data_IF_546510936442
#
_entry.id   IF_546510936442
#
_cell.length_a   1.000
_cell.length_b   1.000
_cell.length_c   1.000
_cell.angle_alpha   90.00
_cell.angle_beta   90.00
_cell.angle_gamma   90.00
#
_symmetry.space_group_name_H-M   'P 1'
#
loop_
_entity.id
_entity.type
_entity.pdbx_description
1 polymer ?
#
# COMPACT_ATOMS: atom_id res chain seq x y z
N UNK A 1 -17.02 -12.36 1.75
CA UNK A 1 -16.24 -11.94 0.10
C UNK A 1 -14.47 -12.45 0.96
N UNK A 2 -13.92 -12.95 0.17
CA UNK A 2 -12.52 -12.72 0.28
C UNK A 2 -12.14 -12.28 -1.14
N UNK A 3 -11.42 -11.28 -1.00
CA UNK A 3 -10.33 -10.82 -1.55
C UNK A 3 -9.21 -11.36 -2.16
N UNK A 4 -9.63 -12.46 -3.29
CA UNK A 4 -8.62 -12.95 -3.67
C UNK A 4 -7.50 -12.45 -4.61
N UNK A 5 -6.21 -12.38 -4.69
CA UNK A 5 -4.96 -11.66 -4.95
C UNK A 5 -5.35 -11.00 -5.74
N UNK A 6 -5.41 -10.35 -6.63
CA UNK A 6 -5.73 -9.60 -8.28
C UNK A 6 -3.73 -9.32 -8.97
N UNK A 7 -3.59 -10.29 -9.73
CA UNK A 7 -2.19 -10.28 -9.95
C UNK A 7 -1.83 -10.08 -11.55
N UNK A 8 -1.22 -9.12 -12.06
CA UNK A 8 -1.18 -8.74 -13.64
C UNK A 8 0.03 -8.74 -14.06
N UNK A 9 0.55 -9.50 -14.75
CA UNK A 9 2.16 -9.47 -15.29
C UNK A 9 1.92 -7.69 -16.04
N UNK A 10 3.57 -7.41 -15.68
CA UNK A 10 3.72 -5.76 -16.44
C UNK A 10 3.32 -5.78 -17.42
N UNK A 11 2.43 -4.96 -18.33
CA UNK A 11 2.58 -4.25 -19.56
C UNK A 11 4.47 -3.72 -19.57
N UNK A 12 4.34 -4.00 -21.26
CA UNK A 12 6.27 -3.60 -21.65
C UNK A 12 6.33 -1.79 -21.54
N UNK A 13 5.79 -1.34 -21.91
CA UNK A 13 5.79 0.53 -20.65
C UNK A 13 6.62 0.54 -19.65
N UNK A 14 5.67 -0.40 -18.35
CA UNK A 14 5.87 -0.84 -17.07
C UNK A 14 7.17 -1.98 -16.53
N UNK A 15 7.46 -2.39 -17.69
CA UNK A 15 8.41 -3.95 -17.21
C UNK A 15 9.85 -3.13 -16.86
N UNK A 16 10.48 -2.14 -17.26
CA UNK A 16 11.45 -2.15 -17.22
C UNK A 16 11.79 -0.48 -16.37
N UNK A 17 10.42 0.36 -16.65
CA UNK A 17 10.53 1.09 -15.59
C UNK A 17 10.66 1.12 -13.75
N UNK A 18 10.97 2.26 -13.59
CA UNK A 18 11.88 2.74 -11.96
C UNK A 18 10.35 2.16 -10.90
N UNK A 19 10.63 1.14 -10.35
CA UNK A 19 9.82 1.23 -9.14
C UNK A 19 10.08 1.69 -7.94
N UNK A 20 9.13 2.60 -7.24
CA UNK A 20 9.40 2.79 -5.82
C UNK A 20 8.11 2.23 -4.90
N UNK A 21 8.83 1.56 -3.76
CA UNK A 21 8.06 0.82 -2.52
C UNK A 21 7.61 1.78 -1.41
N UNK A 22 6.60 2.05 -1.09
CA UNK A 22 6.09 2.78 0.34
C UNK A 22 5.51 2.03 1.15
N UNK A 23 6.41 1.84 2.15
CA UNK A 23 5.75 0.52 2.94
C UNK A 23 5.36 1.19 4.13
N UNK A 24 4.00 1.32 4.53
CA UNK A 24 3.45 1.48 5.80
C UNK A 24 3.84 0.46 7.20
N UNK A 25 4.52 0.23 7.92
CA UNK A 25 5.23 -0.64 8.36
C UNK A 25 4.65 -1.32 9.93
N UNK A 26 3.51 0.27 10.13
CA UNK A 26 2.43 0.09 11.09
C UNK A 26 1.34 -0.72 10.71
N UNK A 27 0.73 -0.75 9.48
CA UNK A 27 -0.02 -0.93 9.03
C UNK A 27 0.01 -2.27 8.57
N UNK A 28 1.25 -2.73 8.05
CA UNK A 28 1.74 -4.13 7.35
C UNK A 28 3.13 -4.53 7.92
N UNK A 29 3.40 -5.07 9.44
CA UNK A 29 4.29 -5.13 10.15
C UNK A 29 4.77 -6.41 9.29
N UNK A 30 6.43 -6.72 9.87
CA UNK A 30 7.05 -7.75 9.62
C UNK A 30 6.63 -8.71 10.75
N UNK A 31 5.76 -9.93 10.23
CA UNK A 31 5.39 -10.72 11.15
C UNK A 31 6.61 -11.39 12.45
N UNK A 32 5.49 -11.73 13.67
CA UNK A 32 7.08 -12.56 14.23
C UNK A 32 7.10 -14.05 14.12
N UNK A 33 8.52 -13.90 14.38
CA UNK A 33 9.16 -15.20 13.41
C UNK A 33 9.99 -14.98 12.62
N UNK A 34 9.80 -14.19 11.30
CA UNK A 34 10.10 -14.05 9.67
C UNK A 34 11.04 -13.03 9.99
N UNK A 35 11.88 -13.47 9.16
CA UNK A 35 13.10 -13.18 8.58
C UNK A 35 13.03 -11.40 8.33
N UNK A 36 13.43 -10.90 8.33
CA UNK A 36 13.60 -9.09 8.24
C UNK A 36 14.23 -8.86 6.56
N UNK A 37 15.37 -9.87 6.72
CA UNK A 37 16.16 -9.41 5.96
C UNK A 37 16.18 -9.59 4.21
N UNK A 38 15.31 -11.42 4.59
CA UNK A 38 14.65 -11.51 3.38
C UNK A 38 13.64 -10.91 2.89
N UNK A 39 13.11 -9.91 3.59
CA UNK A 39 11.52 -9.10 2.85
C UNK A 39 12.21 -8.30 1.46
N UNK A 40 13.34 -7.84 1.87
CA UNK A 40 13.63 -6.62 -0.05
C UNK A 40 13.55 -8.21 -1.31
N UNK A 41 14.62 -9.27 -1.19
CA UNK A 41 14.56 -9.88 -1.85
C UNK A 41 13.30 -10.85 -2.13
N UNK A 42 11.98 -11.15 -1.24
CA UNK A 42 10.67 -11.35 -1.48
C UNK A 42 9.93 -10.26 -2.50
N UNK A 43 10.33 -9.17 -1.93
CA UNK A 43 9.22 -7.76 -2.61
C UNK A 43 10.16 -7.79 -4.00
N UNK A 44 11.28 -8.23 -4.93
CA UNK A 44 11.89 -8.14 -5.50
C UNK A 44 11.58 -9.31 -6.23
N UNK A 45 11.97 -10.24 -5.79
CA UNK A 45 11.15 -11.88 -6.62
C UNK A 45 9.44 -11.57 -6.90
N UNK A 46 9.06 -11.19 -6.33
CA UNK A 46 7.60 -11.01 -6.90
C UNK A 46 7.21 -10.25 -7.18
N UNK A 47 8.08 -9.17 -7.84
CA UNK A 47 8.01 -7.84 -8.85
C UNK A 47 8.45 -8.71 -9.88
N UNK A 48 9.68 -9.51 -10.05
CA UNK A 48 10.13 -10.08 -11.36
C UNK A 48 9.15 -10.91 -11.79
N UNK A 49 8.39 -11.99 -10.57
CA UNK A 49 7.59 -12.51 -10.78
C UNK A 49 6.70 -12.56 -12.24
N UNK A 50 6.59 -10.74 -11.73
CA UNK A 50 5.58 -10.81 -12.65
C UNK A 50 6.26 -9.60 -14.20
N UNK A 51 7.25 -9.67 -14.32
CA UNK A 51 7.84 -9.05 -15.13
C UNK A 51 8.12 -7.46 -14.65
N UNK A 52 8.01 -7.15 -13.55
CA UNK A 52 8.95 -5.44 -13.31
C UNK A 52 10.33 -6.15 -12.80
N UNK A 53 11.43 -5.34 -13.72
CA UNK A 53 12.64 -5.53 -13.73
C UNK A 53 13.21 -4.37 -13.96
N UNK A 54 12.49 -3.28 -13.13
CA UNK A 54 13.30 -2.13 -13.55
C UNK A 54 13.96 -1.92 -11.90
N UNK A 55 14.67 -0.61 -11.80
CA UNK A 55 15.14 -0.22 -10.83
C UNK A 55 14.22 -0.26 -9.56
N UNK A 56 14.81 -0.94 -8.20
CA UNK A 56 13.45 -1.20 -7.10
C UNK A 56 14.30 -0.30 -6.15
N UNK A 57 13.59 0.40 -5.53
CA UNK A 57 13.59 1.09 -4.10
C UNK A 57 12.62 1.29 -3.05
N UNK A 58 12.99 0.80 -1.83
CA UNK A 58 12.15 0.26 -0.87
C UNK A 58 12.62 1.59 0.14
N UNK A 59 11.36 1.90 0.45
CA UNK A 59 11.56 3.10 1.72
C UNK A 59 9.99 2.50 2.73
N UNK A 60 10.32 2.50 4.00
CA UNK A 60 9.49 1.97 5.11
C UNK A 60 9.56 3.16 6.35
N UNK A 61 8.18 3.41 6.66
CA UNK A 61 7.14 4.48 7.46
C UNK A 61 6.89 4.00 8.53
N UNK A 62 7.17 4.70 9.81
CA UNK A 62 6.48 4.17 11.11
C UNK A 62 8.04 4.44 12.24
N UNK A 63 6.82 4.74 13.58
CA UNK A 63 7.30 4.85 14.71
C UNK A 63 9.01 3.80 15.05
N UNK A 64 10.23 3.93 14.50
CA UNK A 64 11.39 3.58 15.00
C UNK A 64 11.38 3.25 16.39
N UNK A 65 10.68 3.93 17.22
CA UNK A 65 10.94 3.74 18.71
C UNK A 65 9.68 2.22 19.18
N UNK A 66 9.04 2.05 18.59
CA UNK A 66 8.25 1.22 18.07
C UNK A 66 8.22 -0.05 17.72
N UNK A 67 9.56 -0.05 16.61
CA UNK A 67 9.94 -1.44 15.81
C UNK A 67 11.76 -1.64 16.66
N UNK A 68 11.29 -2.99 16.79
CA UNK A 68 12.76 -3.95 17.17
C UNK A 68 13.62 -3.49 16.77
N UNK A 69 14.98 -2.99 17.26
CA UNK A 69 16.27 -3.03 16.94
C UNK A 69 16.57 -3.49 15.99
N UNK A 70 16.53 -4.96 16.35
CA UNK A 70 17.18 -6.50 15.25
C UNK A 70 15.99 -6.17 14.09
N UNK A 71 15.30 -5.43 13.64
CA UNK A 71 14.31 -5.56 12.79
C UNK A 71 14.79 -4.69 12.11
N UNK A 72 15.01 -3.21 12.83
CA UNK A 72 15.70 -1.83 11.81
C UNK A 72 17.12 -2.44 11.55
N UNK A 73 17.47 -2.56 11.74
CA UNK A 73 19.13 -3.32 11.47
C UNK A 73 19.11 -4.07 10.40
N UNK A 74 17.96 -5.30 10.30
CA UNK A 74 17.80 -6.07 8.75
C UNK A 74 17.03 -5.58 8.50
N UNK A 75 16.12 -4.67 8.15
CA UNK A 75 15.61 -3.50 7.39
C UNK A 75 16.71 -2.89 6.48
N UNK A 76 17.68 -2.18 7.30
CA UNK A 76 18.89 -1.38 7.19
C UNK A 76 19.62 -2.11 5.83
N UNK A 77 20.11 -3.40 6.47
CA UNK A 77 21.10 -3.96 5.55
C UNK A 77 20.60 -4.95 4.56
N UNK A 78 19.34 -5.14 4.62
CA UNK A 78 18.97 -5.27 3.53
C UNK A 78 18.21 -4.21 2.44
N UNK A 79 18.87 -2.87 2.57
CA UNK A 79 18.98 -1.75 1.68
C UNK A 79 17.72 -0.67 1.37
N UNK A 80 16.75 -0.93 2.74
CA UNK A 80 15.05 -0.77 2.85
C UNK A 80 15.28 0.51 4.18
N UNK A 81 14.90 1.46 2.91
CA UNK A 81 15.36 3.31 3.92
C UNK A 81 14.10 3.11 5.18
N UNK A 82 14.62 3.29 6.16
CA UNK A 82 13.78 3.27 6.82
C UNK A 82 13.60 4.75 7.79
N UNK A 83 12.34 5.57 7.18
CA UNK A 83 11.94 6.74 8.23
C UNK A 83 11.15 6.70 9.47
N UNK A 84 12.01 7.72 10.02
CA UNK A 84 11.12 7.62 11.70
C UNK A 84 10.00 8.62 11.12
N UNK A 85 8.91 8.06 11.65
CA UNK A 85 7.76 9.48 12.13
C UNK A 85 7.31 8.58 13.36
N UNK A 86 7.48 10.09 14.16
CA UNK A 86 7.08 10.01 15.67
C UNK A 86 5.25 9.96 16.14
N UNK A 87 5.22 9.08 17.00
CA UNK A 87 3.53 8.78 16.89
C UNK A 87 2.46 9.54 17.72
N UNK A 88 2.98 10.80 17.55
CA UNK A 88 2.92 11.98 18.23
C UNK A 88 1.33 12.64 17.52
N UNK A 89 0.74 12.03 16.26
CA UNK A 89 -0.08 12.22 15.08
C UNK A 89 -0.98 11.35 14.91
N UNK A 90 -2.36 11.49 14.96
CA UNK A 90 -3.12 9.87 13.92
C UNK A 90 -2.42 10.47 12.98
N UNK A 91 -2.42 9.43 11.88
CA UNK A 91 -2.11 9.43 10.50
C UNK A 91 -0.92 10.41 9.97
N UNK A 92 -0.02 10.59 10.52
CA UNK A 92 1.33 10.76 10.76
C UNK A 92 2.10 10.58 9.40
N UNK A 93 2.08 8.27 9.91
CA UNK A 93 2.86 7.98 8.60
C UNK A 93 2.38 8.01 7.10
N UNK A 94 1.02 8.16 6.96
CA UNK A 94 -0.19 8.30 5.70
C UNK A 94 0.40 9.84 4.98
N UNK A 95 0.55 11.07 6.04
CA UNK A 95 0.71 12.01 5.15
C UNK A 95 2.39 12.06 5.24
N UNK A 96 3.14 11.66 5.94
CA UNK A 96 4.81 11.59 5.27
C UNK A 96 4.88 10.87 4.00
N UNK A 97 3.84 9.32 4.06
CA UNK A 97 4.13 8.29 2.84
C UNK A 97 3.63 9.24 1.37
N UNK A 98 2.87 9.89 1.76
CA UNK A 98 1.81 10.83 0.51
C UNK A 98 2.57 12.04 -0.13
N UNK A 99 3.44 13.09 1.04
CA UNK A 99 4.30 13.99 0.76
C UNK A 99 5.54 13.31 -0.05
N UNK A 100 6.00 12.61 0.55
CA UNK A 100 7.40 11.64 -0.24
C UNK A 100 6.66 10.92 -1.37
N UNK A 101 6.05 10.67 -1.47
CA UNK A 101 5.20 10.25 -2.52
C UNK A 101 4.96 10.41 -4.14
N UNK A 102 4.36 11.78 -3.32
CA UNK A 102 4.16 13.28 -4.72
C UNK A 102 5.55 14.15 -4.99
N UNK A 103 6.43 13.97 -3.59
CA UNK A 103 7.74 14.86 -4.77
C UNK A 103 8.39 13.81 -5.26
N UNK A 104 8.77 12.60 -5.22
CA UNK A 104 8.77 11.62 -5.86
C UNK A 104 8.30 11.71 -7.56
N UNK A 105 7.52 11.56 -7.78
CA UNK A 105 6.36 11.78 -8.55
C UNK A 105 6.75 12.95 -9.39
N UNK A 106 7.39 14.13 -9.04
CA UNK A 106 7.65 15.23 -9.83
C UNK A 106 9.07 15.45 -10.39
N UNK A 107 10.12 14.11 -10.01
CA UNK A 107 10.81 13.77 -10.73
C UNK A 107 11.00 13.00 -11.54
N UNK A 108 10.05 11.36 -11.14
CA UNK A 108 9.81 10.69 -12.06
C UNK A 108 8.69 10.25 -12.64
N UNK A 109 8.54 11.27 -13.89
CA UNK A 109 7.41 11.04 -14.49
C UNK A 109 7.28 9.77 -15.23
N UNK A 110 5.99 9.38 -15.49
CA UNK A 110 5.01 8.47 -16.42
C UNK A 110 5.94 7.66 -17.28
N UNK A 111 6.09 6.31 -17.90
CA UNK A 111 5.44 5.62 -16.89
C UNK A 111 6.77 4.93 -15.77
N UNK A 112 6.19 4.81 -14.38
CA UNK A 112 6.73 4.56 -13.39
C UNK A 112 5.85 3.51 -12.81
N UNK A 113 6.76 2.70 -11.50
CA UNK A 113 6.25 1.96 -11.15
C UNK A 113 6.28 2.48 -9.65
N UNK A 114 4.79 2.65 -9.03
CA UNK A 114 4.39 2.92 -7.36
C UNK A 114 4.07 1.64 -6.53
N UNK A 115 4.14 1.17 -5.81
CA UNK A 115 3.77 0.19 -5.18
C UNK A 115 3.42 0.69 -3.65
N UNK A 116 1.91 0.82 -2.83
CA UNK A 116 2.28 0.96 -2.03
C UNK A 116 2.10 -0.69 -0.85
N UNK A 117 2.35 -0.38 0.03
CA UNK A 117 2.75 -1.51 1.75
C UNK A 117 1.10 -1.01 2.78
N UNK A 118 -0.03 -0.81 2.88
CA UNK A 118 -0.93 -0.23 3.63
C UNK A 118 -2.17 -1.08 2.99
N UNK A 119 -2.90 -0.85 4.07
CA UNK A 119 -4.37 -1.48 3.97
C UNK A 119 -5.55 -0.26 4.20
N UNK A 120 -4.67 1.17 4.46
CA UNK A 120 -5.56 2.56 5.07
C UNK A 120 -6.06 2.82 3.85
N UNK A 121 -7.73 3.30 4.04
CA UNK A 121 -8.47 3.64 3.31
C UNK A 121 -8.37 5.29 2.76
N UNK A 122 -7.44 5.56 3.00
CA UNK A 122 -6.76 7.39 3.15
C UNK A 122 -5.92 7.43 1.59
N UNK A 123 -5.45 6.65 1.49
CA UNK A 123 -4.51 6.55 0.25
C UNK A 123 -4.96 6.29 -1.33
N UNK A 124 -6.65 5.65 -1.24
CA UNK A 124 -7.27 5.63 -2.27
C UNK A 124 -7.67 6.33 -3.39
N UNK A 125 -7.87 8.01 -2.39
CA UNK A 125 -7.89 9.02 -3.84
C UNK A 125 -7.04 9.63 -4.41
N UNK A 126 -5.13 9.71 -3.69
CA UNK A 126 -4.47 9.86 -4.20
C UNK A 126 -3.76 8.80 -5.18
N UNK A 127 -3.91 7.43 -4.57
CA UNK A 127 -3.42 6.69 -5.67
C UNK A 127 -4.47 6.59 -7.24
N UNK A 128 -5.73 6.82 -6.98
CA UNK A 128 -6.65 6.55 -8.73
C UNK A 128 -6.48 7.89 -9.04
N UNK A 129 -5.81 8.77 -8.37
CA UNK A 129 -5.37 10.39 -9.40
C UNK A 129 -4.07 9.72 -9.70
N UNK A 130 -3.03 9.14 -8.98
CA UNK A 130 -1.50 8.42 -10.05
C UNK A 130 -2.17 7.68 -11.23
N UNK A 131 -2.83 6.95 -10.71
CA UNK A 131 -3.38 6.02 -11.98
C UNK A 131 -3.88 6.74 -12.85
N UNK A 132 -5.03 7.44 -12.98
CA UNK A 132 -5.26 8.51 -13.99
C UNK A 132 -3.93 9.04 -14.86
N UNK A 133 -2.69 9.50 -14.01
CA UNK A 133 -1.86 10.39 -14.38
C UNK A 133 -0.57 8.96 -15.40
N UNK A 134 -1.16 7.90 -15.65
CA UNK A 134 0.00 6.98 -15.84
C UNK A 134 0.47 6.45 -15.49
N UNK A 135 0.86 6.46 -13.89
CA UNK A 135 1.50 5.71 -13.29
C UNK A 135 0.64 4.08 -13.09
N UNK A 136 1.68 3.26 -13.45
CA UNK A 136 1.13 1.99 -12.86
C UNK A 136 1.12 1.64 -11.43
N UNK A 137 0.00 1.41 -10.51
CA UNK A 137 -0.41 1.33 -8.90
C UNK A 137 -0.38 -0.09 -9.07
N UNK A 138 0.43 -0.56 -7.64
CA UNK A 138 0.92 -2.17 -7.05
C UNK A 138 0.70 -1.92 -5.46
N UNK A 139 0.03 -2.72 -4.91
CA UNK A 139 -0.47 -2.82 -3.66
C UNK A 139 -0.28 -3.88 -3.06
N UNK A 140 0.55 -3.89 -1.89
CA UNK A 140 0.13 -4.98 -0.52
C UNK A 140 -0.25 -4.29 0.56
N UNK A 141 -1.35 -5.64 1.05
CA UNK A 141 -2.31 -4.95 2.17
C UNK A 141 -2.36 -6.41 3.42
N UNK A 142 -2.44 -5.86 4.05
CA UNK A 142 -3.31 -6.44 5.43
C UNK A 142 -5.03 -7.26 4.86
N UNK A 143 -4.89 -8.51 5.49
CA UNK A 143 -6.50 -9.46 5.19
C UNK A 143 -7.43 -8.10 5.20
N UNK A 144 -7.74 -7.50 6.11
CA UNK A 144 -8.97 -6.41 6.37
C UNK A 144 -8.21 -4.87 5.43
N UNK A 145 -8.30 -4.54 3.90
CA UNK A 145 -7.86 -3.70 3.61
C UNK A 145 -9.15 -2.76 2.71
N UNK A 146 -9.33 -1.41 2.61
CA UNK A 146 -10.59 -0.80 2.35
C UNK A 146 -10.42 -1.66 0.40
N UNK A 147 -11.81 -1.66 0.21
CA UNK A 147 -12.12 -2.18 -1.04
C UNK A 147 -11.91 -1.04 -2.35
N UNK A 148 -11.73 0.36 -1.85
CA UNK A 148 -11.56 1.14 -2.14
C UNK A 148 -10.13 1.50 -2.47
N UNK A 149 -9.32 0.90 -1.63
CA UNK A 149 -7.58 1.25 -1.68
C UNK A 149 -7.53 0.05 -2.78
N UNK A 150 -8.12 -1.67 -2.65
CA UNK A 150 -7.89 -2.54 -3.47
C UNK A 150 -8.12 -1.65 -5.26
N UNK A 151 -9.17 -1.43 -5.36
CA UNK A 151 -9.82 -0.73 -6.40
C UNK A 151 -9.10 0.09 -7.24
N UNK A 152 -8.06 1.32 -6.27
CA UNK A 152 -7.53 1.80 -6.93
C UNK A 152 -5.95 0.85 -7.25
N UNK A 153 -5.57 0.00 -6.88
CA UNK A 153 -4.50 -1.13 -7.61
C UNK A 153 -4.70 -1.46 -8.61
N UNK A 154 -3.93 -2.12 -9.86
CA UNK A 154 -4.12 -2.79 -10.85
C UNK A 154 -3.09 -4.08 -10.80
N UNK A 155 -2.25 -4.53 -9.52
CA UNK A 155 -2.18 -5.32 -8.84
C UNK A 155 -2.20 -5.09 -7.76
N UNK A 156 -2.81 -6.45 -6.57
CA UNK A 156 -2.77 -6.73 -5.56
C UNK A 156 -1.99 -8.04 -4.90
N UNK A 157 -1.34 -7.75 -3.68
CA UNK A 157 -1.36 -8.93 -2.89
C UNK A 157 -1.18 -8.66 -1.72
N UNK A 158 -2.07 -9.95 -0.78
CA UNK A 158 -1.71 -10.27 0.49
C UNK A 158 -0.59 -9.82 1.31
N UNK A 159 -0.19 -8.74 2.10
CA UNK A 159 0.94 -8.68 2.18
C UNK A 159 1.78 -10.20 3.56
N UNK A 160 0.82 -10.72 4.02
CA UNK A 160 1.37 -12.02 4.92
C UNK A 160 1.73 -13.18 3.44
N UNK A 161 0.81 -13.21 2.09
CA UNK A 161 1.47 -14.02 0.90
C UNK A 161 2.85 -14.08 0.31
N UNK A 162 2.48 -12.59 0.21
CA UNK A 162 3.79 -11.64 -0.81
C UNK A 162 4.96 -12.46 0.07
N UNK A 163 5.04 -12.27 1.61
CA UNK A 163 6.18 -12.37 2.27
C UNK A 163 6.76 -13.26 2.43
N UNK A 164 5.65 -14.65 2.55
CA UNK A 164 5.60 -16.21 2.24
C UNK A 164 6.50 -16.88 1.60
N UNK A 165 6.29 -16.30 0.14
CA UNK A 165 7.16 -17.01 -0.71
C UNK A 165 8.29 -17.48 -0.38
N UNK A 166 8.81 -18.51 -0.50
CA UNK A 166 10.08 -18.64 0.09
C UNK A 166 10.32 -19.73 1.37
N UNK A 167 9.21 -19.81 2.45
CA UNK A 167 9.27 -20.69 3.72
C UNK A 167 8.66 -22.26 2.56
N UNK A 168 9.81 -22.19 2.46
CA UNK A 168 10.15 -23.85 1.75
C UNK A 168 10.90 -24.54 3.06
N UNK A 169 9.72 -24.74 4.27
CA UNK A 169 10.67 -25.22 4.79
C UNK A 169 10.40 -26.87 4.69
N UNK A 170 11.75 -27.43 4.05
CA UNK A 170 12.20 -28.77 3.39
C UNK A 170 11.66 -29.98 5.59
N UNK A 171 10.46 -30.42 5.31
CA UNK A 171 10.23 -31.36 6.53
C UNK A 171 9.43 -31.98 5.35
N UNK A 172 10.56 -33.12 4.95
CA UNK A 172 10.12 -34.33 3.99
C UNK A 172 9.54 -34.99 5.12
N UNK A 173 8.49 -35.45 5.17
CA UNK A 173 7.69 -36.70 6.05
C UNK A 173 7.75 -37.67 5.23
N UNK A 174 8.71 -38.68 5.16
CA UNK A 174 8.78 -40.13 4.76
C UNK A 174 7.73 -40.90 5.86
N UNK A 175 7.23 -41.93 5.10
CA UNK A 175 5.96 -42.78 5.58
C UNK A 175 6.54 -43.77 7.12
N UNK A 176 5.43 -43.99 7.59
CA UNK A 176 4.16 -44.87 7.13
C UNK A 176 3.86 -45.49 8.88
N UNK A 177 2.34 -45.49 8.82
CA UNK A 177 1.50 -47.00 9.42
C UNK A 177 0.16 -46.79 9.45
N UNK A 178 -0.27 -47.24 9.18
CA UNK A 178 -1.93 -47.73 9.46
C UNK A 178 -2.37 -47.94 10.89
N UNK A 179 -3.84 -47.44 10.95
CA UNK A 179 -4.71 -48.42 11.10
C UNK A 179 -6.04 -48.03 12.27
N UNK A 180 -7.07 -47.99 11.72
CA UNK A 180 -8.64 -48.61 12.02
C UNK A 180 -9.40 -47.28 12.77
N UNK A 181 -10.65 -47.30 11.94
CA UNK A 181 -11.81 -46.89 12.63
C UNK A 181 -12.58 -46.39 14.14
N UNK A 182 -12.64 -45.57 14.04
CA UNK A 182 -14.39 -45.95 15.33
C UNK A 182 -14.91 -44.64 15.60
N UNK A 183 -16.19 -44.45 15.50
CA UNK A 183 -16.86 -43.31 15.58
C UNK A 183 -17.37 -43.15 16.66
N UNK A 184 -17.64 -41.78 17.46
CA UNK A 184 -18.37 -42.16 18.69
C UNK A 184 -18.93 -40.32 18.85
N UNK A 185 -20.48 -40.45 18.74
CA UNK A 185 -20.91 -39.28 19.03
C UNK A 185 -21.16 -38.54 20.29
N UNK A 186 -21.35 -37.06 20.47
CA UNK A 186 -21.64 -36.13 21.24
C UNK A 186 -22.10 -34.98 21.03
N UNK A 187 -22.88 -34.47 20.41
CA UNK A 187 -23.65 -33.48 19.93
C UNK A 187 -23.94 -32.67 21.45
N UNK A 188 -24.07 -30.71 21.24
CA UNK A 188 -25.41 -30.60 21.57
C UNK A 188 -25.86 -29.29 20.70
N UNK A 189 -27.34 -29.43 20.52
CA UNK A 189 -28.30 -28.71 19.80
C UNK A 189 -28.28 -26.94 21.14
N UNK A 190 -28.75 -26.14 19.82
CA UNK A 190 -29.22 -25.05 20.45
C UNK A 190 -30.65 -24.23 19.81
N UNK A 191 -31.32 -23.92 20.16
CA UNK A 191 -32.28 -23.85 19.33
C UNK A 191 -32.76 -22.25 18.71
N UNK A 192 -33.37 -22.20 17.48
CA UNK A 192 -34.23 -21.38 16.67
C UNK A 192 -35.59 -21.05 17.94
N UNK A 193 -36.19 -19.83 18.08
CA UNK A 193 -36.50 -18.36 17.47
C UNK A 193 -36.40 -17.60 18.73
N UNK A 194 -36.43 -16.12 18.12
CA UNK A 194 -37.68 -15.38 18.49
C UNK A 194 -37.87 -14.03 17.80
N UNK A 195 -38.97 -13.83 17.10
CA UNK A 195 -39.55 -12.85 16.68
C UNK A 195 -39.85 -11.84 17.80
N UNK A 196 -39.41 -10.12 17.63
CA UNK A 196 -40.21 -9.21 17.88
C UNK A 196 -39.90 -7.96 17.06
N UNK A 197 -41.30 -7.12 16.61
CA UNK A 197 -41.51 -6.38 15.63
C UNK A 197 -40.47 -4.91 16.43
N UNK A 198 -40.34 -3.46 16.00
CA UNK A 198 -41.12 -2.22 15.42
C UNK A 198 -40.75 -1.67 16.60
N UNK A 199 -39.59 -0.41 16.40
CA UNK A 199 -40.44 0.77 16.69
C UNK A 199 -39.17 1.85 15.79
N UNK A 200 -39.56 2.51 15.45
CA UNK A 200 -39.13 3.52 14.55
C UNK A 200 -39.12 4.92 15.50
N UNK A 201 -38.57 6.22 15.53
CA UNK A 201 -38.31 7.01 16.27
C UNK A 201 -36.87 7.72 15.93
N UNK A 202 -37.49 9.10 15.31
CA UNK A 202 -36.36 10.02 14.20
C UNK A 202 -36.09 10.93 15.66
N UNK A 203 -34.25 10.85 15.45
CA UNK A 203 -33.60 12.05 16.29
C UNK A 203 -31.58 12.12 15.62
N UNK A 204 -31.56 13.26 15.75
CA UNK A 204 -31.36 14.56 15.21
C UNK A 204 -30.54 15.15 14.44
N UNK A 205 -30.75 16.25 13.76
CA UNK A 205 -29.24 16.53 12.34
C UNK A 205 -29.36 17.65 13.59
N UNK A 206 -27.63 17.50 14.02
CA UNK A 206 -26.75 18.36 14.49
C UNK A 206 -24.99 18.08 14.27
N UNK A 207 -24.60 19.22 13.91
CA UNK A 207 -23.36 19.25 14.09
C UNK A 207 -22.27 18.74 12.99
N UNK A 208 -22.19 16.97 12.03
CA UNK A 208 -21.62 16.92 11.58
C UNK A 208 -21.56 17.33 10.13
N UNK A 209 -22.62 18.18 9.89
CA UNK A 209 -22.66 18.70 8.30
C UNK A 209 -22.56 20.20 8.46
N UNK A 210 -22.15 20.26 9.43
CA UNK A 210 -21.45 22.10 9.12
C UNK A 210 -20.01 21.75 8.84
N UNK A 211 -19.38 21.02 9.36
CA UNK A 211 -18.08 20.78 9.04
C UNK A 211 -17.88 19.87 7.79
N UNK A 212 -18.37 19.16 7.14
CA UNK A 212 -18.46 19.04 5.87
C UNK A 212 -18.76 20.13 4.86
N UNK A 213 -19.62 21.03 5.27
CA UNK A 213 -19.63 22.60 4.46
C UNK A 213 -18.59 23.02 4.65
N UNK A 214 -17.58 23.25 5.43
CA UNK A 214 -17.21 23.99 5.97
C UNK A 214 -15.80 23.67 5.42
N UNK A 215 -15.07 22.46 5.23
CA UNK A 215 -14.20 22.18 4.52
C UNK A 215 -14.42 21.74 3.06
N UNK A 216 -15.66 21.63 2.48
CA UNK A 216 -15.70 21.99 1.32
C UNK A 216 -15.95 23.17 0.44
N UNK A 217 -16.33 24.14 1.49
CA UNK A 217 -16.06 25.89 0.97
C UNK A 217 -14.58 26.14 1.41
N UNK A 218 -13.84 25.90 1.84
CA UNK A 218 -12.35 26.10 2.02
C UNK A 218 -11.39 25.27 0.82
N UNK A 219 -11.67 24.48 0.58
CA UNK A 219 -11.64 23.51 -0.53
C UNK A 219 -12.21 24.27 -1.71
N UNK A 220 -13.56 24.48 -1.88
CA UNK A 220 -13.32 25.56 -3.41
C UNK A 220 -13.24 26.94 -3.07
N UNK A 221 -12.73 27.62 -2.32
CA UNK A 221 -11.93 28.81 -2.30
C UNK A 221 -9.83 28.52 -2.53
N UNK A 222 -10.08 27.84 -2.44
CA UNK A 222 -8.45 27.38 -3.01
C UNK A 222 -8.46 26.81 -4.63
N UNK A 223 -10.23 26.41 -5.07
CA UNK A 223 -10.31 26.02 -6.58
C UNK A 223 -10.96 27.30 -7.05
N UNK A 224 -11.19 28.63 -6.63
CA UNK A 224 -11.93 29.95 -7.35
C UNK A 224 -11.04 30.87 -7.53
N UNK A 225 -9.45 30.52 -7.23
CA UNK A 225 -8.10 31.44 -6.72
C UNK A 225 -7.72 30.56 -8.04
N UNK A 226 -7.66 29.71 -9.24
CA UNK A 226 -7.02 29.07 -10.04
C UNK A 226 -7.76 29.01 -10.84
N UNK A 227 -8.01 30.40 -11.83
CA UNK A 227 -8.46 30.18 -13.33
C UNK A 227 -7.11 31.19 -13.89
N UNK A 228 -6.45 29.45 -14.22
CA UNK A 228 -4.96 29.82 -15.35
C UNK A 228 -4.52 28.83 -15.67
N UNK A 229 -4.87 27.64 -16.38
CA UNK A 229 -3.67 27.59 -17.34
C UNK A 229 -2.14 27.98 -17.44
N UNK A 230 -1.29 27.02 -17.20
CA UNK A 230 -0.42 27.66 -16.57
C UNK A 230 0.84 27.47 -15.34
N UNK A 231 0.53 25.79 -15.07
CA UNK A 231 1.65 25.52 -14.15
C UNK A 231 2.16 24.39 -14.54
N UNK A 232 1.57 24.02 -15.22
CA UNK A 232 2.38 22.14 -15.77
C UNK A 232 2.79 22.35 -17.16
N UNK A 233 2.72 23.76 -17.50
CA UNK A 233 3.28 23.64 -19.08
C UNK A 233 4.45 24.90 -18.76
N UNK A 234 4.68 25.45 -17.77
CA UNK A 234 5.87 26.21 -17.01
C UNK A 234 6.99 24.95 -16.77
N UNK A 235 6.40 24.39 -15.67
CA UNK A 235 7.39 23.26 -15.45
C UNK A 235 8.24 21.99 -16.61
N UNK A 236 6.48 22.40 -17.35
CA UNK A 236 7.73 21.47 -18.48
C UNK A 236 8.79 22.05 -19.13
N UNK A 237 8.57 23.51 -19.75
CA UNK A 237 9.63 24.25 -19.91
C UNK A 237 10.79 24.30 -19.36
N UNK A 238 10.17 24.70 -18.18
CA UNK A 238 11.50 24.89 -17.08
C UNK A 238 12.51 23.47 -16.86
N UNK A 239 11.88 22.11 -16.99
CA UNK A 239 12.72 21.02 -17.39
C UNK A 239 13.59 21.12 -18.78
N UNK A 240 12.89 21.15 -19.88
CA UNK A 240 13.50 21.63 -21.20
C UNK A 240 14.54 22.44 -20.82
N UNK A 241 14.41 23.40 -20.33
CA UNK A 241 15.75 24.40 -20.20
C UNK A 241 17.23 24.23 -19.18
N UNK A 242 16.75 23.30 -18.45
CA UNK A 242 17.77 22.84 -17.44
C UNK A 242 18.63 21.64 -18.44
N UNK A 243 17.78 21.07 -19.16
CA UNK A 243 18.59 19.72 -20.20
C UNK A 243 19.53 20.34 -20.88
N UNK A 244 18.86 21.71 -21.54
CA UNK A 244 19.85 22.07 -23.03
C UNK A 244 21.57 22.67 -22.23
N UNK A 245 21.50 23.61 -21.08
CA UNK A 245 22.53 23.95 -20.28
C UNK A 245 23.78 22.75 -19.93
N UNK A 246 22.95 21.35 -19.91
CA UNK A 246 24.10 20.60 -19.42
C UNK A 246 24.64 19.60 -20.46
N UNK A 247 24.04 19.83 -21.48
CA UNK A 247 24.44 19.40 -22.90
C UNK A 247 25.18 20.42 -23.36
N UNK A 248 25.37 21.60 -23.01
CA UNK A 248 26.21 22.72 -23.76
C UNK A 248 27.47 22.76 -22.96
N UNK A 249 28.09 22.63 -22.54
CA UNK A 249 29.11 22.09 -21.63
C UNK A 249 30.38 20.90 -21.40
N UNK A 250 30.42 20.81 -23.25
CA UNK A 250 31.54 19.95 -23.14
C UNK A 250 32.52 20.93 -24.47
#
# INVERSE_FOLDING_TARGET
MRFDSITHTAEAEYATAKTSVWWDIENCPVPKGWDAHSIAQKLNSALVNLNYRGPLTITAYGNTELIPKHIQQALSSAGISLNHVPSGKKDASDKKILVDMFLWVLENPAPANLMLISGDGDFSYALNRLRMLRYNILLAHPLQASPFLVASARTSWMWRSLIATGCHSSRSFGSEHALSTQAMDSGCVFNKADKLKGMYVPKAASQQETRRKKLHKEWRVCNVACKSTDIFTTAREQAAQVSILVLGAK
#
